data_IF_273912225454
#
_entry.id   IF_273912225454
#
_cell.length_a   1.000
_cell.length_b   1.000
_cell.length_c   1.000
_cell.angle_alpha   90.00
_cell.angle_beta   90.00
_cell.angle_gamma   90.00
#
_symmetry.space_group_name_H-M   'P 1'
#
loop_
_entity.id
_entity.type
_entity.pdbx_description
1 polymer ?
#
# COMPACT_ATOMS: atom_id res chain seq x y z
N UNK A 1 -21.62 2.69 13.22
CA UNK A 1 -20.53 2.92 11.18
C UNK A 1 -19.99 1.42 11.00
N UNK A 2 -19.97 1.32 9.47
CA UNK A 2 -19.52 0.25 8.93
C UNK A 2 -17.79 0.19 8.70
N UNK A 3 -17.07 -0.61 9.22
CA UNK A 3 -15.54 -0.72 9.13
C UNK A 3 -15.18 -0.61 7.39
N UNK A 4 -14.11 -0.39 7.42
CA UNK A 4 -13.75 -0.43 6.29
C UNK A 4 -12.73 -1.51 6.08
N UNK A 5 -12.81 -2.88 6.25
CA UNK A 5 -11.84 -3.92 6.57
C UNK A 5 -10.89 -3.88 5.18
N UNK A 6 -10.86 -3.34 4.27
CA UNK A 6 -9.77 -3.17 3.41
C UNK A 6 -8.58 -2.24 3.77
N UNK A 7 -9.70 -1.21 3.74
CA UNK A 7 -8.60 0.18 4.30
C UNK A 7 -7.84 -0.48 5.48
N UNK A 8 -8.23 -0.77 6.62
CA UNK A 8 -7.66 -1.39 7.97
C UNK A 8 -6.95 -2.22 7.75
N UNK A 9 -7.02 -3.22 7.02
CA UNK A 9 -5.61 -4.50 6.03
C UNK A 9 -4.91 -3.96 5.88
N UNK A 10 -4.96 -2.81 5.39
CA UNK A 10 -4.00 -2.22 4.76
C UNK A 10 -2.90 -1.08 4.92
N UNK A 11 -3.51 -0.31 6.23
CA UNK A 11 -2.99 0.18 7.50
C UNK A 11 -2.51 -1.03 8.17
N UNK A 12 -2.91 -1.89 8.99
CA UNK A 12 -2.31 -3.08 9.81
C UNK A 12 -1.12 -3.43 9.06
N UNK A 13 -1.35 -3.95 7.55
CA UNK A 13 -0.02 -4.57 6.81
C UNK A 13 0.72 -3.22 6.75
N UNK A 14 0.94 -2.29 6.32
CA UNK A 14 2.09 -1.21 6.23
C UNK A 14 2.69 -1.37 7.56
N UNK A 15 1.72 -1.14 8.85
CA UNK A 15 3.00 -1.10 10.00
C UNK A 15 3.42 -2.96 10.10
N UNK A 16 3.20 -3.75 9.79
CA UNK A 16 3.78 -5.19 9.70
C UNK A 16 4.99 -5.37 8.91
N UNK A 17 5.12 -5.04 7.65
CA UNK A 17 5.86 -4.56 6.47
C UNK A 17 6.98 -3.70 7.34
N UNK A 18 6.92 -2.77 7.97
CA UNK A 18 7.57 -1.55 8.12
C UNK A 18 8.26 -2.17 9.48
N UNK A 19 7.80 -2.84 10.02
CA UNK A 19 8.41 -3.64 11.17
C UNK A 19 9.08 -4.61 11.00
N UNK A 20 8.80 -5.24 10.17
CA UNK A 20 9.36 -6.58 10.28
C UNK A 20 10.35 -6.91 8.47
N UNK A 21 9.84 -6.43 7.83
CA UNK A 21 10.14 -6.24 6.31
C UNK A 21 9.65 -7.28 5.77
N UNK A 22 9.24 -7.51 4.43
CA UNK A 22 8.80 -8.12 3.65
C UNK A 22 8.72 -9.48 4.14
N UNK A 23 9.99 -10.02 4.27
CA UNK A 23 10.19 -11.56 3.98
C UNK A 23 9.56 -11.79 5.70
N UNK A 24 9.74 -10.80 6.62
CA UNK A 24 9.36 -11.44 8.32
C UNK A 24 7.51 -10.75 8.38
N UNK A 25 6.98 -10.39 7.75
CA UNK A 25 5.79 -9.67 8.26
C UNK A 25 5.00 -11.20 8.00
N UNK A 26 3.98 -11.26 8.64
CA UNK A 26 3.16 -12.56 8.65
C UNK A 26 1.75 -12.22 8.51
N UNK A 27 0.76 -12.85 7.79
CA UNK A 27 -0.58 -12.58 7.27
C UNK A 27 -1.07 -13.01 8.78
N UNK A 28 -0.71 -14.10 8.99
CA UNK A 28 -2.05 -14.21 10.43
C UNK A 28 -1.24 -12.66 11.89
N UNK A 29 -0.57 -12.27 11.49
CA UNK A 29 -0.73 -11.45 12.28
C UNK A 29 -0.73 -10.00 11.89
N UNK A 30 -0.99 -9.95 10.93
CA UNK A 30 -1.69 -8.88 10.00
C UNK A 30 -3.23 -9.10 10.36
N UNK A 31 -4.08 -10.20 10.12
CA UNK A 31 -5.14 -10.29 10.48
C UNK A 31 -5.88 -10.15 11.95
N UNK A 32 -5.03 -10.46 12.43
CA UNK A 32 -5.11 -10.37 14.36
C UNK A 32 -5.08 -8.84 14.82
N UNK A 33 -4.43 -8.05 14.20
CA UNK A 33 -4.10 -6.58 14.49
C UNK A 33 -5.05 -5.80 13.89
N UNK A 34 -5.36 -6.59 12.62
CA UNK A 34 -6.83 -5.72 12.05
C UNK A 34 -8.02 -6.51 12.91
N UNK A 35 -8.15 -7.12 13.40
CA UNK A 35 -9.49 -8.08 14.07
C UNK A 35 -10.42 -8.85 13.31
N UNK A 36 -9.80 -9.45 12.33
CA UNK A 36 -10.13 -9.97 11.12
C UNK A 36 -9.92 -11.41 10.89
N UNK A 37 -10.35 -12.21 10.09
CA UNK A 37 -9.66 -13.50 9.92
C UNK A 37 -9.17 -13.41 8.44
N UNK A 38 -8.22 -14.23 8.77
CA UNK A 38 -7.51 -14.89 7.53
C UNK A 38 -8.22 -15.00 6.24
N UNK A 39 -9.39 -15.72 6.27
CA UNK A 39 -10.27 -15.77 5.07
C UNK A 39 -10.81 -14.51 4.86
N UNK A 40 -10.78 -12.97 5.14
CA UNK A 40 -11.46 -11.98 4.76
C UNK A 40 -10.52 -11.39 4.56
N UNK A 41 -9.28 -11.51 4.86
CA UNK A 41 -7.82 -10.91 3.74
C UNK A 41 -7.83 -11.24 2.92
N UNK A 42 -8.04 -12.86 2.57
CA UNK A 42 -8.01 -13.66 1.19
C UNK A 42 -9.02 -13.39 0.54
N UNK A 43 -10.39 -12.44 0.97
CA UNK A 43 -11.65 -11.89 0.16
C UNK A 43 -10.57 -10.89 -0.87
N UNK A 44 -9.83 -10.08 -0.24
CA UNK A 44 -9.28 -8.69 -0.92
C UNK A 44 -8.21 -8.86 -1.19
N UNK A 45 -7.20 -9.54 -1.27
CA UNK A 45 -6.14 -10.02 -1.90
C UNK A 45 -5.49 -11.55 -1.88
N UNK A 46 -4.84 -11.47 -2.95
CA UNK A 46 -4.49 -12.93 -3.31
C UNK A 46 -3.97 -13.70 -2.79
N UNK A 47 -2.58 -13.16 -2.10
CA UNK A 47 -1.47 -13.57 -1.07
C UNK A 47 -0.64 -12.33 -0.52
N UNK A 48 0.32 -12.72 0.12
CA UNK A 48 1.13 -11.45 0.67
C UNK A 48 1.89 -10.80 -0.40
N UNK A 49 2.10 -10.85 -1.61
CA UNK A 49 2.82 -9.48 -2.59
C UNK A 49 1.66 -9.35 -2.95
N UNK A 50 0.66 -9.84 -3.11
CA UNK A 50 -0.52 -9.02 -3.75
C UNK A 50 -0.75 -7.93 -2.64
N UNK A 51 -0.96 -8.08 -1.22
CA UNK A 51 -1.77 -7.06 -0.48
C UNK A 51 -0.41 -6.29 -0.23
N UNK A 52 0.84 -6.07 -0.39
CA UNK A 52 2.39 -5.59 -0.24
C UNK A 52 2.04 -4.78 -1.47
N UNK A 53 1.61 -5.22 -2.95
CA UNK A 53 1.71 -4.38 -3.79
C UNK A 53 0.65 -3.39 -3.88
N UNK A 54 -0.36 -3.69 -3.46
CA UNK A 54 -1.35 -2.52 -3.22
C UNK A 54 -1.24 -1.50 -2.37
N UNK A 55 -0.44 -1.95 -0.93
CA UNK A 55 0.19 -1.10 -0.45
C UNK A 55 1.10 0.38 -1.32
N UNK A 56 2.10 -0.36 -1.99
CA UNK A 56 2.64 0.77 -2.33
C UNK A 56 2.18 1.37 -3.40
N UNK A 57 1.27 0.56 -4.03
CA UNK A 57 0.41 1.34 -4.96
C UNK A 57 -0.45 2.20 -4.13
N UNK A 58 -0.91 2.46 -3.55
CA UNK A 58 -1.61 3.14 -2.73
C UNK A 58 -1.21 4.39 -2.18
N UNK A 59 0.00 4.09 -1.51
CA UNK A 59 0.84 5.09 -0.72
C UNK A 59 1.57 6.18 -2.07
N UNK A 60 1.97 5.76 -3.61
CA UNK A 60 2.48 6.71 -4.60
C UNK A 60 1.27 7.50 -5.07
N UNK A 61 -0.24 6.92 -5.20
CA UNK A 61 -1.33 7.68 -5.28
C UNK A 61 -1.25 8.99 -4.35
N UNK A 62 -1.21 8.82 -3.27
CA UNK A 62 -1.36 9.23 -2.12
C UNK A 62 -0.41 10.56 -2.37
N UNK A 63 1.00 10.09 -2.60
CA UNK A 63 1.68 10.99 -2.54
C UNK A 63 1.91 11.99 -3.85
N UNK A 64 1.73 11.47 -4.96
CA UNK A 64 1.52 12.10 -6.23
C UNK A 64 0.18 13.57 -5.90
N UNK A 65 -0.97 13.04 -5.06
CA UNK A 65 -2.15 14.11 -4.88
C UNK A 65 -1.56 14.29 -4.70
N UNK A 66 -0.60 14.65 -3.13
CA UNK A 66 -0.13 15.58 -2.31
C UNK A 66 0.41 16.42 -3.34
N UNK A 67 1.43 15.94 -4.02
CA UNK A 67 2.18 16.75 -4.68
C UNK A 67 1.59 17.73 -6.37
N UNK A 68 0.75 17.25 -6.32
CA UNK A 68 -0.41 17.87 -7.33
C UNK A 68 -1.12 19.22 -6.52
N UNK A 69 -1.50 19.06 -5.46
CA UNK A 69 -2.31 20.46 -4.80
C UNK A 69 -1.33 21.04 -4.43
N UNK A 70 0.30 21.03 -4.35
CA UNK A 70 1.35 21.87 -4.04
C UNK A 70 1.88 23.00 -4.92
N UNK A 71 1.96 22.11 -6.15
CA UNK A 71 2.21 23.36 -7.55
C UNK A 71 1.84 22.68 -8.95
N UNK A 72 1.17 22.87 -9.71
CA UNK A 72 1.41 22.96 -10.88
C UNK A 72 2.51 22.76 -11.80
N UNK A 73 3.54 23.76 -11.62
CA UNK A 73 4.51 24.26 -11.83
C UNK A 73 5.95 23.25 -11.87
N UNK A 74 5.86 22.65 -10.29
CA UNK A 74 6.56 21.42 -9.86
C UNK A 74 6.51 20.23 -10.60
N UNK A 75 5.07 20.23 -11.08
CA UNK A 75 4.36 18.87 -11.25
C UNK A 75 5.14 18.81 -13.14
N UNK A 76 5.03 19.84 -13.20
CA UNK A 76 5.74 19.61 -15.02
C UNK A 76 7.40 19.40 -14.75
N UNK A 77 8.03 19.30 -13.99
CA UNK A 77 9.71 19.41 -13.93
C UNK A 77 9.34 17.39 -13.78
N UNK A 78 8.76 17.30 -12.96
CA UNK A 78 8.53 16.11 -12.18
C UNK A 78 8.06 14.61 -12.84
N UNK A 79 7.31 14.89 -14.60
CA UNK A 79 6.78 14.20 -14.92
C UNK A 79 7.55 12.97 -15.68
N UNK A 80 8.32 13.25 -15.98
CA UNK A 80 9.39 11.83 -16.60
C UNK A 80 10.32 11.50 -15.22
N UNK A 81 10.17 12.07 -13.98
CA UNK A 81 10.66 11.50 -12.42
C UNK A 81 9.33 10.60 -12.39
N UNK A 82 7.55 10.88 -12.63
CA UNK A 82 6.67 9.85 -12.35
C UNK A 82 6.95 8.53 -13.11
N UNK A 83 7.13 8.58 -14.40
CA UNK A 83 6.95 7.29 -14.82
C UNK A 83 8.01 6.72 -14.80
N UNK A 84 9.50 6.89 -14.17
CA UNK A 84 10.32 6.32 -13.84
C UNK A 84 10.09 5.50 -12.24
N UNK A 85 9.54 6.24 -11.37
CA UNK A 85 9.38 5.63 -10.45
C UNK A 85 8.23 4.57 -10.80
N UNK A 86 6.81 4.97 -11.21
CA UNK A 86 5.99 3.73 -11.79
C UNK A 86 6.32 2.16 -12.38
N UNK A 87 7.81 2.44 -13.31
CA UNK A 87 8.55 1.35 -13.56
C UNK A 87 8.95 0.58 -12.67
N UNK A 88 9.88 1.40 -11.87
CA UNK A 88 10.56 0.86 -10.49
C UNK A 88 9.35 -0.02 -9.58
N UNK A 89 8.07 0.45 -9.47
CA UNK A 89 7.01 0.30 -8.50
C UNK A 89 6.94 -0.76 -9.39
N UNK A 90 6.76 -1.23 -10.45
CA UNK A 90 6.43 -2.47 -11.05
C UNK A 90 7.33 -3.81 -11.13
N UNK A 91 8.48 -3.16 -11.19
CA UNK A 91 9.18 -4.39 -10.67
C UNK A 91 9.72 -4.89 -9.32
N UNK A 92 8.89 -4.05 -8.22
CA UNK A 92 8.85 -4.66 -7.33
C UNK A 92 7.76 -6.12 -6.67
#
# INVERSE_FOLDING_TARGET
>A
MQRDVRSVLLKTATEEFLKKGYKGASVRTICSGAGVTTGALYFFFQNKKDLFENIVKDTYRRLLEMLRQSSESELADMTSGEQRELEIIEYL
#
